data_IF_309178896641
#
_entry.id   IF_309178896641
#
_cell.length_a   1.000
_cell.length_b   1.000
_cell.length_c   1.000
_cell.angle_alpha   90.00
_cell.angle_beta   90.00
_cell.angle_gamma   90.00
#
_symmetry.space_group_name_H-M   'P 1'
#
loop_
_entity.id
_entity.type
_entity.pdbx_description
1 polymer ?
#
# COMPACT_ATOMS: atom_id res chain seq x y z
N UNK A 1 20.82 -22.16 5.34
CA UNK A 1 20.47 -20.73 4.90
C UNK A 1 21.58 -20.33 4.32
N UNK A 2 23.06 -19.89 3.50
CA UNK A 2 23.52 -19.13 2.71
C UNK A 2 23.57 -17.76 2.16
N UNK A 3 24.35 -16.98 1.71
CA UNK A 3 23.85 -15.62 1.00
C UNK A 3 23.41 -16.17 -0.13
N UNK A 4 23.65 -16.66 -1.15
CA UNK A 4 23.51 -17.90 -2.29
C UNK A 4 21.80 -18.06 -2.32
N UNK A 5 21.39 -19.09 -1.08
CA UNK A 5 19.83 -19.36 -1.00
C UNK A 5 19.10 -18.21 -0.83
N UNK A 6 19.42 -16.89 0.14
CA UNK A 6 18.68 -15.78 0.86
C UNK A 6 18.74 -15.20 -0.50
N UNK A 7 19.24 -14.94 -1.25
CA UNK A 7 19.84 -13.65 -2.88
C UNK A 7 17.96 -14.76 -3.59
N UNK A 8 18.15 -16.00 -3.80
CA UNK A 8 17.03 -16.50 -4.54
C UNK A 8 15.93 -16.54 -3.42
N UNK A 9 15.69 -16.09 -2.52
CA UNK A 9 14.20 -16.25 -1.54
C UNK A 9 13.45 -14.86 -2.15
N UNK A 10 14.55 -13.87 -2.84
CA UNK A 10 14.46 -12.26 -3.09
C UNK A 10 14.47 -11.91 -4.21
N UNK A 11 14.19 -12.84 -5.27
CA UNK A 11 14.80 -13.17 -6.87
C UNK A 11 13.47 -13.17 -7.57
N UNK A 12 12.59 -12.42 -7.56
CA UNK A 12 11.32 -11.61 -8.76
C UNK A 12 11.09 -11.79 -10.00
N UNK A 13 12.31 -12.36 -10.50
CA UNK A 13 12.06 -12.55 -11.81
C UNK A 13 11.63 -13.26 -12.81
N UNK A 14 10.32 -13.30 -13.41
CA UNK A 14 9.56 -13.82 -13.87
C UNK A 14 8.04 -13.52 -13.63
N UNK A 15 7.80 -13.18 -12.14
CA UNK A 15 6.99 -13.05 -11.49
C UNK A 15 6.37 -11.39 -11.74
N UNK A 16 4.70 -11.64 -12.19
CA UNK A 16 4.15 -10.43 -12.82
C UNK A 16 3.27 -9.81 -11.27
N UNK A 17 3.92 -8.72 -10.96
CA UNK A 17 3.54 -7.55 -9.67
C UNK A 17 2.51 -6.59 -10.22
N UNK A 18 1.05 -6.72 -9.59
CA UNK A 18 0.25 -5.53 -9.85
C UNK A 18 -0.33 -4.38 -8.94
N UNK A 19 0.22 -2.94 -8.94
CA UNK A 19 0.34 -1.97 -7.73
C UNK A 19 -0.89 -1.13 -7.94
N UNK A 20 -2.08 -1.01 -7.11
CA UNK A 20 -3.04 0.05 -7.46
C UNK A 20 -2.33 1.15 -6.53
N UNK A 21 -2.95 2.36 -7.69
CA UNK A 21 -2.10 3.63 -6.94
C UNK A 21 -0.68 3.77 -7.04
N UNK A 22 0.13 2.74 -7.62
CA UNK A 22 0.82 2.98 -7.91
C UNK A 22 2.00 4.28 -8.38
N UNK A 23 1.65 4.74 -9.27
CA UNK A 23 1.58 6.22 -9.42
C UNK A 23 2.19 7.29 -8.01
N UNK A 24 1.64 6.56 -7.17
CA UNK A 24 1.67 7.39 -5.94
C UNK A 24 3.08 7.00 -5.27
N UNK A 25 4.15 7.91 -3.88
CA UNK A 25 5.02 8.03 -3.51
C UNK A 25 5.15 6.83 -3.01
N UNK A 26 4.62 5.58 -2.50
CA UNK A 26 4.88 4.66 -1.71
C UNK A 26 4.80 3.59 -2.82
N UNK A 27 3.40 3.65 -3.32
CA UNK A 27 3.68 2.51 -4.72
C UNK A 27 4.93 2.69 -5.66
N UNK A 28 5.17 3.83 -6.11
CA UNK A 28 6.40 4.21 -6.92
C UNK A 28 7.50 3.69 -6.55
N UNK A 29 7.80 3.36 -4.86
CA UNK A 29 9.17 3.37 -4.70
C UNK A 29 9.20 2.01 -4.28
N UNK A 30 7.93 1.06 -4.38
CA UNK A 30 7.39 -0.45 -4.46
C UNK A 30 7.95 -0.99 -5.80
N UNK A 31 7.19 -0.23 -6.28
CA UNK A 31 7.51 -0.82 -8.27
C UNK A 31 8.80 -0.58 -8.22
N UNK A 32 9.90 0.86 -8.24
CA UNK A 32 11.32 0.37 -8.26
C UNK A 32 12.21 -0.41 -7.83
N UNK A 33 11.36 -0.96 -6.73
CA UNK A 33 12.23 -1.80 -6.00
C UNK A 33 11.90 -3.40 -6.59
N UNK A 34 10.77 -3.56 -7.08
CA UNK A 34 10.43 -4.94 -7.44
C UNK A 34 11.13 -5.34 -8.92
N UNK A 35 11.09 -3.95 -9.60
CA UNK A 35 11.55 -4.01 -11.27
C UNK A 35 13.58 -3.91 -10.62
N UNK A 36 13.55 -3.48 -9.49
CA UNK A 36 15.30 -3.84 -9.34
C UNK A 36 15.40 -5.30 -8.61
N UNK A 37 14.39 -5.94 -8.47
CA UNK A 37 14.62 -7.73 -8.04
C UNK A 37 14.16 -8.41 -9.08
N UNK A 38 13.87 -7.58 -10.30
CA UNK A 38 13.51 -8.71 -11.45
C UNK A 38 12.38 -8.56 -11.79
N UNK A 39 11.12 -8.30 -10.90
CA UNK A 39 9.93 -8.35 -11.77
C UNK A 39 9.47 -7.65 -12.34
N UNK A 40 8.13 -8.02 -13.07
CA UNK A 40 7.60 -7.69 -14.35
C UNK A 40 6.43 -6.50 -13.38
N UNK A 41 6.40 -5.49 -13.44
CA UNK A 41 5.66 -4.47 -12.72
C UNK A 41 4.75 -3.50 -13.64
N UNK A 42 3.30 -4.13 -13.61
CA UNK A 42 2.20 -3.11 -13.34
C UNK A 42 1.91 -2.21 -12.54
N UNK A 43 2.16 -1.05 -13.06
CA UNK A 43 1.39 0.37 -12.35
C UNK A 43 0.25 0.60 -12.41
N UNK A 44 -0.72 0.35 -11.80
CA UNK A 44 -2.53 0.58 -11.86
C UNK A 44 -2.80 2.30 -11.00
N UNK A 45 -3.11 3.17 -12.19
CA UNK A 45 -3.50 4.40 -11.49
C UNK A 45 -4.59 5.13 -12.40
N UNK A 46 -5.29 5.54 -11.82
CA UNK A 46 -6.54 6.75 -12.56
C UNK A 46 -5.86 7.85 -13.44
N UNK A 47 -4.84 8.09 -13.31
CA UNK A 47 -4.21 9.01 -13.76
C UNK A 47 -2.59 8.35 -14.04
N UNK A 48 -2.21 7.87 -15.12
CA UNK A 48 -1.19 7.18 -15.61
C UNK A 48 0.11 7.81 -16.06
N UNK A 49 -0.41 9.16 -16.01
CA UNK A 49 0.70 10.08 -16.28
C UNK A 49 1.56 10.65 -15.33
N UNK A 50 0.99 10.86 -14.34
CA UNK A 50 1.78 10.48 -12.43
C UNK A 50 2.66 9.37 -12.18
N UNK A 51 2.78 8.46 -13.61
CA UNK A 51 3.78 7.39 -12.95
C UNK A 51 5.00 8.04 -13.85
N UNK A 52 5.09 8.86 -14.97
CA UNK A 52 6.14 10.04 -15.78
C UNK A 52 7.33 10.09 -15.02
N UNK A 53 7.03 10.65 -13.89
CA UNK A 53 8.42 10.48 -12.49
C UNK A 53 9.18 9.42 -12.51
N UNK A 54 8.46 8.02 -12.84
CA UNK A 54 9.00 7.40 -12.13
C UNK A 54 10.06 6.58 -13.44
N UNK A 55 10.03 7.38 -14.33
CA UNK A 55 10.05 6.33 -15.97
C UNK A 55 11.58 5.97 -15.55
N UNK A 56 12.91 6.89 -15.22
CA UNK A 56 14.12 6.88 -15.37
C UNK A 56 14.62 6.02 -14.69
N UNK A 57 13.86 5.68 -13.29
CA UNK A 57 14.22 4.71 -12.07
C UNK A 57 13.48 3.24 -12.46
N UNK A 58 12.46 3.27 -13.20
CA UNK A 58 11.90 1.98 -13.59
C UNK A 58 12.69 1.37 -14.59
N UNK A 59 13.47 2.13 -15.92
CA UNK A 59 14.53 1.74 -16.20
C UNK A 59 15.71 0.85 -16.25
N UNK A 60 16.23 0.96 -14.69
CA UNK A 60 17.25 0.66 -14.28
C UNK A 60 17.67 -0.90 -13.75
N UNK A 61 16.34 -1.31 -13.49
CA UNK A 61 16.33 -2.84 -13.45
C UNK A 61 16.40 -3.82 -14.30
N UNK A 62 16.06 -5.08 -13.89
CA UNK A 62 16.25 -6.10 -14.42
C UNK A 62 15.37 -6.74 -14.96
N UNK A 63 13.99 -6.35 -14.29
CA UNK A 63 12.70 -6.18 -14.67
C UNK A 63 12.30 -5.20 -15.34
N UNK A 64 10.88 -5.58 -15.79
CA UNK A 64 9.74 -4.15 -16.76
C UNK A 64 9.03 -4.02 -15.57
N UNK A 65 8.69 -2.84 -16.27
CA UNK A 65 7.17 -1.92 -16.11
C UNK A 65 6.44 -1.74 -16.78
N UNK A 66 5.11 -1.41 -17.15
CA UNK A 66 4.30 -0.81 -17.42
C UNK A 66 2.92 -0.24 -16.50
N UNK A 67 2.36 0.66 -17.38
CA UNK A 67 1.70 1.77 -16.84
C UNK A 67 0.24 1.56 -17.27
N UNK A 68 -0.69 1.17 -16.81
CA UNK A 68 -2.29 0.83 -17.46
C UNK A 68 -2.99 1.95 -15.83
N UNK A 69 -4.14 2.19 -17.20
CA UNK A 69 -5.23 3.30 -16.24
C UNK A 69 -6.37 2.06 -15.84
N UNK A 70 -6.59 2.48 -14.65
CA UNK A 70 -7.93 1.62 -13.65
C UNK A 70 -8.14 2.66 -12.40
N UNK A 71 -9.14 2.73 -12.42
CA UNK A 71 -10.09 3.05 -10.91
C UNK A 71 -10.10 2.17 -10.67
N UNK A 72 -9.83 2.07 -8.86
CA UNK A 72 -9.99 0.64 -7.82
C UNK A 72 -11.72 0.76 -7.35
N UNK A 73 -12.40 1.78 -7.93
CA UNK A 73 -14.21 1.71 -7.84
C UNK A 73 -14.65 1.30 -8.86
N UNK A 74 -14.04 1.11 -10.10
CA UNK A 74 -14.79 0.61 -11.16
C UNK A 74 -14.33 -0.32 -11.55
N UNK A 75 -15.20 -1.57 -11.29
CA UNK A 75 -14.51 -2.91 -11.77
C UNK A 75 -14.21 -3.35 -13.28
N UNK A 76 -15.01 -2.90 -14.19
CA UNK A 76 -14.71 -2.77 -15.62
C UNK A 76 -13.08 -2.35 -16.02
N UNK A 77 -13.15 -1.27 -15.29
CA UNK A 77 -11.36 -0.79 -15.70
C UNK A 77 -10.40 -1.31 -15.32
N UNK A 78 -10.49 -2.30 -14.19
CA UNK A 78 -9.78 -3.44 -13.46
C UNK A 78 -10.04 -4.49 -14.45
N UNK A 79 -10.78 -4.96 -15.00
CA UNK A 79 -10.92 -6.28 -15.66
C UNK A 79 -10.33 -6.11 -17.33
N UNK A 80 -10.30 -5.24 -17.44
CA UNK A 80 -9.57 -3.99 -18.89
C UNK A 80 -8.37 -4.06 -18.53
N UNK A 81 -8.11 -3.54 -17.36
CA UNK A 81 -6.40 -3.62 -16.92
C UNK A 81 -5.68 -4.72 -16.25
N UNK A 82 -6.38 -6.06 -16.10
CA UNK A 82 -5.69 -7.53 -16.16
C UNK A 82 -5.79 -8.10 -17.43
N UNK A 83 -6.63 -7.36 -18.21
CA UNK A 83 -6.28 -7.99 -19.97
C UNK A 83 -5.09 -7.69 -20.85
N UNK A 84 -4.60 -6.64 -20.76
CA UNK A 84 -3.45 -5.91 -21.00
C UNK A 84 -2.29 -6.52 -19.91
N UNK A 85 -2.42 -6.10 -18.92
CA UNK A 85 -1.03 -6.74 -18.02
C UNK A 85 -1.09 -8.44 -18.46
N UNK A 86 -1.90 -9.13 -17.96
CA UNK A 86 -1.48 -10.54 -18.48
C UNK A 86 -1.58 -10.72 -20.03
N UNK A 87 -1.67 -10.24 -20.81
CA UNK A 87 -1.13 -10.24 -22.62
C UNK A 87 0.17 -9.88 -22.70
N UNK A 88 0.82 -8.85 -21.27
CA UNK A 88 2.18 -8.36 -21.77
C UNK A 88 2.95 -9.29 -21.07
N UNK A 89 2.83 -9.61 -19.90
CA UNK A 89 3.84 -10.20 -18.70
C UNK A 89 3.88 -11.69 -18.33
N UNK A 90 2.01 -12.08 -18.65
CA UNK A 90 1.60 -13.25 -18.05
C UNK A 90 0.84 -12.90 -16.82
N UNK A 91 0.53 -14.13 -16.21
CA UNK A 91 -0.68 -14.19 -15.02
C UNK A 91 -0.22 -13.39 -13.79
N UNK A 92 -1.25 -12.55 -13.26
CA UNK A 92 -0.67 -11.39 -12.14
C UNK A 92 -0.81 -12.45 -10.88
N UNK A 93 0.59 -12.68 -10.20
CA UNK A 93 1.03 -13.56 -9.21
C UNK A 93 1.04 -12.58 -7.88
N UNK A 94 1.22 -11.57 -8.29
CA UNK A 94 1.26 -10.40 -6.80
C UNK A 94 -0.03 -9.57 -7.18
N UNK A 95 -0.86 -8.76 -5.70
CA UNK A 95 -1.49 -7.88 -6.19
C UNK A 95 -0.59 -6.92 -5.07
N UNK A 96 -0.24 -5.35 -5.46
CA UNK A 96 -0.49 -4.46 -3.83
C UNK A 96 -1.38 -3.48 -3.89
N UNK A 97 -2.41 -3.21 -2.94
CA UNK A 97 -3.10 -2.52 -2.76
C UNK A 97 -2.74 -0.93 -2.08
N UNK A 98 -2.01 -0.16 -2.86
CA UNK A 98 -1.64 1.18 -2.69
C UNK A 98 -2.71 2.38 -2.59
N UNK A 99 -3.89 2.18 -3.66
CA UNK A 99 -4.55 3.60 -3.74
C UNK A 99 -5.46 3.49 -2.68
N UNK A 100 -5.41 4.81 -1.68
CA UNK A 100 -6.10 4.82 -1.07
C UNK A 100 -6.10 6.55 -0.59
N UNK A 101 -6.62 6.91 0.55
CA UNK A 101 -5.96 8.42 1.19
C UNK A 101 -7.24 8.68 1.78
N UNK A 102 -6.90 10.45 2.41
CA UNK A 102 -7.95 10.81 2.88
C UNK A 102 -8.73 12.13 2.07
N UNK A 103 -9.60 12.72 2.58
CA UNK A 103 -10.02 14.28 2.49
C UNK A 103 -10.24 15.46 3.26
N UNK A 104 -9.84 16.31 2.66
CA UNK A 104 -9.76 17.43 3.30
C UNK A 104 -11.63 17.70 3.60
N UNK A 105 -12.16 17.14 2.92
CA UNK A 105 -13.34 17.37 3.73
C UNK A 105 -13.89 16.46 4.86
N UNK A 106 -13.70 15.36 4.61
CA UNK A 106 -13.63 14.54 5.73
C UNK A 106 -12.31 14.65 7.02
N UNK A 107 -11.66 15.52 6.94
CA UNK A 107 -11.17 16.53 8.49
C UNK A 107 -11.58 17.09 9.42
N UNK A 108 -11.90 17.06 10.44
CA UNK A 108 -11.93 18.04 11.62
C UNK A 108 -11.28 18.94 11.90
N UNK A 109 -11.67 20.39 12.30
CA UNK A 109 -10.40 21.73 12.55
C UNK A 109 -11.41 22.49 13.05
N UNK A 110 -10.42 23.68 13.06
CA UNK A 110 -11.30 24.98 13.38
C UNK A 110 -12.64 25.63 12.38
N UNK A 111 -12.69 25.10 11.66
CA UNK A 111 -13.62 25.53 10.43
C UNK A 111 -15.25 24.51 9.94
N UNK A 112 -14.43 22.78 10.90
CA UNK A 112 -15.26 22.05 10.33
C UNK A 112 -15.06 21.10 11.46
N UNK A 113 -16.37 21.15 12.10
CA UNK A 113 -16.77 20.46 13.21
C UNK A 113 -17.44 18.56 12.92
N UNK A 114 -16.71 17.84 14.22
CA UNK A 114 -17.78 16.73 13.87
C UNK A 114 -18.67 16.31 13.19
N UNK A 115 -19.48 17.33 14.26
CA UNK A 115 -21.26 16.91 13.56
C UNK A 115 -21.23 18.04 12.60
N UNK A 116 -20.69 18.26 11.52
CA UNK A 116 -21.09 18.66 10.08
C UNK A 116 -20.10 18.55 8.94
N UNK A 117 -19.71 17.19 9.42
CA UNK A 117 -18.71 16.54 8.69
C UNK A 117 -19.77 16.27 7.22
N UNK A 118 -19.22 15.95 5.65
CA UNK A 118 -20.17 15.88 5.09
C UNK A 118 -20.84 14.43 5.04
N UNK A 119 -21.55 14.01 4.67
CA UNK A 119 -21.74 12.33 4.49
C UNK A 119 -21.24 12.18 3.50
N UNK A 120 -20.69 12.80 2.11
CA UNK A 120 -20.36 12.46 0.90
C UNK A 120 -18.96 12.32 0.91
N UNK A 121 -18.70 13.36 1.86
CA UNK A 121 -16.66 13.33 2.47
C UNK A 121 -16.49 11.69 3.11
N UNK A 122 -17.31 11.50 3.85
CA UNK A 122 -17.33 10.20 4.61
C UNK A 122 -16.88 9.02 3.63
N UNK A 123 -18.43 9.16 3.00
CA UNK A 123 -18.03 7.89 2.18
C UNK A 123 -17.30 8.19 1.39
N UNK A 124 -17.11 8.92 0.55
CA UNK A 124 -15.43 8.86 -0.70
C UNK A 124 -14.51 8.40 0.02
N UNK A 125 -14.03 8.60 1.11
CA UNK A 125 -12.99 7.61 1.99
C UNK A 125 -12.98 6.50 2.19
N UNK A 126 -14.40 6.32 3.13
CA UNK A 126 -14.93 4.66 2.94
C UNK A 126 -14.77 4.27 1.33
N UNK A 127 -15.40 4.55 0.42
CA UNK A 127 -15.34 3.40 -0.86
C UNK A 127 -13.72 3.45 -1.42
N UNK A 128 -13.22 4.63 -1.05
CA UNK A 128 -11.61 4.49 -1.91
C UNK A 128 -10.54 3.92 -1.21
N UNK A 129 -10.73 4.03 0.26
CA UNK A 129 -9.86 3.01 1.13
C UNK A 129 -10.18 1.14 1.41
N UNK A 130 -11.69 1.43 1.43
CA UNK A 130 -11.97 -0.43 2.05
C UNK A 130 -12.71 -0.77 0.63
N UNK A 131 -13.58 -0.22 -0.03
CA UNK A 131 -14.00 -0.77 -1.71
C UNK A 131 -13.05 -0.76 -2.63
N UNK A 132 -12.39 0.01 -2.72
CA UNK A 132 -11.18 0.38 -3.67
C UNK A 132 -9.84 -0.59 -3.23
N UNK A 133 -9.98 -1.10 -1.74
CA UNK A 133 -9.20 -2.51 -1.57
C UNK A 133 -9.79 -3.74 -1.47
N UNK A 134 -10.87 -3.65 -1.62
CA UNK A 134 -11.87 -5.45 -1.97
C UNK A 134 -12.15 -5.54 -3.68
N UNK A 135 -12.54 -4.83 -4.24
CA UNK A 135 -12.87 -4.55 -5.67
C UNK A 135 -11.76 -5.19 -6.10
N UNK A 136 -10.27 -4.65 -6.55
CA UNK A 136 -8.98 -5.47 -7.03
C UNK A 136 -8.74 -6.56 -6.44
N UNK A 137 -9.04 -6.73 -5.15
CA UNK A 137 -9.00 -8.09 -4.56
C UNK A 137 -9.89 -9.30 -5.43
N UNK A 138 -11.11 -8.52 -5.54
CA UNK A 138 -11.86 -9.78 -6.23
C UNK A 138 -11.30 -9.81 -7.88
N UNK A 139 -11.22 -8.59 -8.45
CA UNK A 139 -10.75 -8.52 -10.11
C UNK A 139 -9.37 -9.33 -10.31
N UNK A 140 -8.16 -9.43 -9.33
CA UNK A 140 -7.06 -9.56 -9.90
C UNK A 140 -6.97 -10.94 -8.85
N UNK A 141 -7.58 -11.29 -7.94
CA UNK A 141 -7.37 -12.33 -6.95
C UNK A 141 -8.08 -13.60 -7.21
N UNK A 142 -9.22 -13.66 -8.57
CA UNK A 142 -9.65 -14.84 -9.19
C UNK A 142 -9.15 -15.62 -10.37
N UNK A 143 -7.61 -14.64 -10.55
CA UNK A 143 -6.68 -15.94 -11.55
C UNK A 143 -5.84 -16.58 -10.39
N UNK A 144 -5.37 -15.88 -9.17
CA UNK A 144 -4.91 -16.59 -8.37
C UNK A 144 -5.33 -17.54 -7.64
N UNK A 145 -6.73 -17.40 -7.37
CA UNK A 145 -7.83 -18.29 -6.40
C UNK A 145 -7.83 -19.88 -7.72
N UNK A 146 -7.95 -19.51 -8.96
CA UNK A 146 -7.87 -20.43 -10.11
C UNK A 146 -6.95 -21.09 -9.97
N UNK A 147 -5.66 -20.79 -10.14
CA UNK A 147 -4.36 -21.32 -9.71
C UNK A 147 -3.66 -22.29 -8.54
N UNK A 148 -4.75 -21.75 -7.83
CA UNK A 148 -4.35 -21.85 -6.29
C UNK A 148 -3.21 -21.60 -5.23
N UNK A 149 -2.11 -20.42 -6.37
CA UNK A 149 -1.37 -19.77 -5.72
C UNK A 149 -0.87 -18.06 -6.02
N UNK A 150 -0.91 -16.98 -5.32
CA UNK A 150 -0.56 -15.62 -5.28
C UNK A 150 0.00 -15.06 -3.81
N UNK A 151 -0.14 -13.67 -3.65
CA UNK A 151 0.38 -13.08 -3.00
C UNK A 151 -0.69 -11.67 -2.89
N UNK A 152 -1.21 -11.19 -1.58
CA UNK A 152 -1.79 -10.05 -1.96
C UNK A 152 -1.01 -9.09 -0.52
N UNK A 153 -0.83 -8.03 -0.94
CA UNK A 153 -0.60 -6.96 -0.28
C UNK A 153 -1.07 -6.14 0.23
N UNK A 154 -1.95 -5.79 1.35
CA UNK A 154 -2.75 -4.25 1.55
C UNK A 154 -1.67 -3.48 2.42
N UNK A 155 -2.25 -2.18 1.78
CA UNK A 155 -1.67 -1.16 2.72
C UNK A 155 -2.73 -0.19 3.74
N UNK A 156 -2.67 -0.89 5.12
CA UNK A 156 -3.24 -0.22 5.67
C UNK A 156 -2.73 0.74 6.52
N UNK A 157 -2.60 1.34 7.93
CA UNK A 157 -1.92 2.53 8.17
C UNK A 157 -1.79 2.22 9.77
N UNK A 158 -0.53 2.66 10.30
CA UNK A 158 -0.89 2.86 11.95
C UNK A 158 -2.14 3.12 12.64
N UNK A 159 -2.81 4.22 12.01
CA UNK A 159 -4.18 4.91 12.21
C UNK A 159 -4.75 3.59 12.41
N UNK A 160 -4.85 2.75 12.11
CA UNK A 160 -5.79 1.05 12.32
C UNK A 160 -6.19 0.87 13.71
N UNK A 161 -4.63 0.72 14.26
CA UNK A 161 -4.19 0.69 15.38
C UNK A 161 -4.37 1.39 16.41
N UNK A 162 -4.34 2.86 16.48
CA UNK A 162 -4.12 4.32 17.03
C UNK A 162 -4.95 5.13 16.45
N UNK A 163 -6.00 5.31 16.32
CA UNK A 163 -6.88 6.38 15.86
C UNK A 163 -6.49 7.75 15.75
N UNK A 164 -5.93 8.04 14.50
CA UNK A 164 -5.42 9.97 14.72
C UNK A 164 -6.50 10.57 14.82
N UNK A 165 -6.04 11.85 15.52
CA UNK A 165 -6.63 12.63 15.76
C UNK A 165 -7.07 13.63 14.51
N UNK A 166 -8.73 14.34 14.02
CA UNK A 166 -9.52 14.89 13.41
C UNK A 166 -9.53 14.04 11.95
N UNK A 167 -9.33 12.97 11.55
CA UNK A 167 -9.38 12.01 10.49
C UNK A 167 -10.19 10.57 10.93
N UNK A 168 -11.64 10.52 11.24
CA UNK A 168 -12.63 10.00 11.93
C UNK A 168 -12.51 8.36 10.69
N UNK A 169 -12.98 8.99 9.38
CA UNK A 169 -13.01 8.18 8.54
C UNK A 169 -11.81 7.37 8.10
N UNK A 170 -11.24 8.20 8.16
CA UNK A 170 -9.78 7.34 7.22
C UNK A 170 -9.34 6.09 8.25
N UNK A 171 -9.18 6.64 9.79
CA UNK A 171 -8.70 5.90 10.77
C UNK A 171 -9.36 4.70 10.75
N UNK A 172 -11.02 4.94 10.45
CA UNK A 172 -11.96 3.55 10.57
C UNK A 172 -12.23 2.81 9.55
N UNK A 173 -11.85 3.51 8.53
CA UNK A 173 -11.46 2.47 7.14
C UNK A 173 -10.25 1.84 7.11
N UNK A 174 -8.71 2.09 7.31
CA UNK A 174 -8.02 2.16 7.80
C UNK A 174 -7.69 0.25 8.70
N UNK A 175 -8.75 0.51 9.69
CA UNK A 175 -9.44 -0.45 10.57
C UNK A 175 -9.71 -1.52 9.82
N UNK A 176 -10.40 -1.07 8.75
CA UNK A 176 -12.08 -2.25 7.94
C UNK A 176 -10.89 -2.67 7.25
N UNK A 177 -9.61 -2.02 6.36
CA UNK A 177 -8.67 -2.58 5.56
C UNK A 177 -7.76 -3.98 6.18
N UNK A 178 -7.42 -3.48 7.45
CA UNK A 178 -6.62 -4.23 8.45
C UNK A 178 -7.75 -5.71 8.81
N UNK A 179 -9.01 -5.82 9.21
CA UNK A 179 -9.45 -6.74 9.71
C UNK A 179 -9.89 -7.54 8.16
N UNK A 180 -10.15 -6.88 6.88
CA UNK A 180 -10.33 -7.14 5.68
C UNK A 180 -9.20 -8.45 4.91
N UNK A 181 -8.08 -8.03 5.47
CA UNK A 181 -6.60 -8.63 5.06
C UNK A 181 -6.75 -10.00 6.01
N UNK A 182 -7.12 -9.99 7.17
CA UNK A 182 -7.22 -11.11 7.57
C UNK A 182 -8.51 -12.20 7.92
N UNK A 183 -9.35 -11.58 7.59
CA UNK A 183 -10.85 -12.29 6.64
C UNK A 183 -10.40 -13.07 5.56
N UNK A 184 -9.70 -12.13 4.68
CA UNK A 184 -9.72 -12.65 3.10
C UNK A 184 -8.24 -13.53 3.41
N UNK A 185 -7.42 -13.73 3.87
CA UNK A 185 -6.46 -14.74 4.23
C UNK A 185 -6.96 -15.88 4.55
N UNK A 186 -7.37 -16.38 5.58
CA UNK A 186 -8.53 -17.25 6.02
C UNK A 186 -9.45 -17.57 4.88
N UNK A 187 -9.65 -17.04 4.22
CA UNK A 187 -10.71 -17.43 3.09
C UNK A 187 -10.10 -18.10 1.89
N UNK A 188 -9.19 -17.46 1.84
CA UNK A 188 -8.47 -17.39 0.11
C UNK A 188 -7.81 -18.72 0.53
N UNK A 189 -7.11 -19.28 1.72
CA UNK A 189 -6.37 -20.32 2.38
C UNK A 189 -7.35 -21.70 2.35
N UNK A 190 -8.21 -21.14 2.42
CA UNK A 190 -9.21 -22.38 2.75
C UNK A 190 -10.08 -23.00 1.76
N UNK A 191 -10.67 -22.31 0.71
CA UNK A 191 -11.15 -21.85 -0.12
C UNK A 191 -10.63 -22.49 -1.67
N UNK A 192 -9.47 -21.65 -1.72
CA UNK A 192 -9.05 -22.15 -3.04
C UNK A 192 -8.02 -22.56 -3.19
N UNK A 193 -6.46 -22.22 -1.82
CA UNK A 193 -5.78 -22.50 -2.01
C UNK A 193 -4.73 -22.66 -0.66
N UNK A 194 -3.72 -23.19 -0.39
CA UNK A 194 -2.66 -22.67 1.23
C UNK A 194 -1.71 -22.27 0.75
N UNK A 195 -1.27 -21.86 -0.63
CA UNK A 195 -0.27 -20.99 -0.84
C UNK A 195 -0.74 -19.68 -1.69
N UNK A 196 -2.21 -19.01 -1.45
CA UNK A 196 -2.76 -17.95 -1.63
C UNK A 196 -2.50 -17.41 -0.47
N UNK A 197 -1.35 -16.19 -0.09
CA UNK A 197 -1.20 -15.56 1.02
C UNK A 197 -1.76 -13.90 0.68
N UNK A 198 -2.54 -13.65 2.10
CA UNK A 198 -2.89 -12.45 1.94
C UNK A 198 -2.11 -11.32 3.48
N UNK A 199 -1.48 -10.58 3.34
CA UNK A 199 -0.73 -9.91 4.23
C UNK A 199 -1.35 -8.31 4.04
N UNK A 200 -0.94 -7.57 5.35
CA UNK A 200 -0.78 -6.00 5.44
C UNK A 200 0.16 -5.62 5.55
N UNK A 201 0.67 -3.66 5.15
CA UNK A 201 1.61 -2.89 5.97
C UNK A 201 1.10 -2.12 6.34
N UNK A 202 1.43 -1.61 7.92
CA UNK A 202 0.75 -0.24 8.31
C UNK A 202 1.72 0.69 8.42
N UNK A 203 1.98 1.55 7.12
CA UNK A 203 2.61 2.71 7.35
C UNK A 203 2.19 3.63 8.84
N UNK A 204 3.48 4.16 8.98
CA UNK A 204 3.21 5.54 9.88
C UNK A 204 3.52 6.55 8.99
N UNK A 205 4.43 7.61 9.68
CA UNK A 205 4.35 9.20 9.01
C UNK A 205 6.05 8.98 8.53
N UNK A 206 5.38 8.95 7.10
CA UNK A 206 6.78 8.98 5.95
C UNK A 206 6.66 10.20 5.18
N UNK A 207 8.26 10.76 5.16
CA UNK A 207 8.32 12.06 4.85
C UNK A 207 8.45 11.92 3.47
N UNK A 208 7.19 12.62 2.72
CA UNK A 208 7.01 12.70 1.31
C UNK A 208 7.11 14.17 0.69
N UNK A 209 7.05 14.28 -0.20
CA UNK A 209 6.97 15.84 -1.21
C UNK A 209 5.22 16.03 -1.33
N UNK A 210 4.40 15.36 -1.11
CA UNK A 210 3.01 15.66 -0.42
C UNK A 210 2.95 16.07 0.77
N UNK A 211 3.07 15.24 1.76
CA UNK A 211 3.21 15.52 3.23
C UNK A 211 3.80 17.01 3.71
N UNK A 212 5.27 16.88 2.99
CA UNK A 212 6.63 18.21 3.52
C UNK A 212 5.73 19.31 3.88
N UNK A 213 5.08 19.74 3.13
CA UNK A 213 4.89 21.38 3.63
C UNK A 213 3.57 21.20 4.75
N UNK A 214 3.19 19.73 5.48
CA UNK A 214 2.63 19.79 6.42
C UNK A 214 3.03 19.31 7.60
N UNK A 215 4.79 19.21 7.83
CA UNK A 215 5.18 18.37 8.74
C UNK A 215 6.57 19.31 9.05
N UNK A 216 6.97 20.32 8.07
CA UNK A 216 8.27 20.89 7.66
C UNK A 216 7.74 22.31 7.06
N UNK A 217 8.26 23.38 8.29
CA UNK A 217 8.32 24.57 7.46
C UNK A 217 9.00 24.59 6.10
N UNK A 218 8.63 25.14 5.32
CA UNK A 218 9.62 25.58 4.20
C UNK A 218 10.63 26.91 3.92
N UNK A 219 10.28 27.64 5.20
CA UNK A 219 11.82 28.83 5.31
C UNK A 219 12.64 28.60 6.43
N UNK A 220 12.06 28.09 7.46
CA UNK A 220 13.05 27.68 8.13
C UNK A 220 13.86 26.10 8.27
N UNK A 221 12.97 25.40 7.71
CA UNK A 221 13.47 23.62 7.19
C UNK A 221 13.17 23.28 8.96
N UNK A 222 12.78 23.74 10.05
CA UNK A 222 12.08 23.39 11.51
C UNK A 222 10.88 22.78 11.17
N UNK A 223 10.24 21.46 12.23
CA UNK A 223 9.48 21.14 12.65
C UNK A 223 8.18 22.13 12.59
N UNK A 224 6.94 21.72 11.92
CA UNK A 224 5.69 22.24 12.23
C UNK A 224 5.29 22.04 13.51
N UNK A 225 4.51 22.82 14.41
CA UNK A 225 3.58 22.35 15.28
C UNK A 225 2.98 20.69 15.40
N UNK A 226 2.68 20.75 13.95
CA UNK A 226 2.44 19.15 13.21
C UNK A 226 3.11 18.22 13.80
N UNK A 227 4.42 18.28 12.92
CA UNK A 227 5.64 18.11 13.07
C UNK A 227 6.30 17.54 14.16
N UNK A 228 6.18 18.44 14.59
CA UNK A 228 6.61 17.89 16.22
C UNK A 228 5.87 16.91 17.30
N UNK A 229 4.55 17.25 17.56
CA UNK A 229 4.09 16.67 17.77
C UNK A 229 3.72 14.84 17.29
N UNK A 230 4.02 14.67 16.01
CA UNK A 230 4.57 13.53 15.45
C UNK A 230 5.49 12.87 16.12
N UNK A 231 6.61 13.49 16.04
CA UNK A 231 8.29 13.33 16.29
C UNK A 231 8.39 13.08 17.99
N UNK A 232 7.45 13.71 18.87
CA UNK A 232 7.53 13.58 20.33
C UNK A 232 6.45 12.75 20.63
N UNK A 233 5.95 11.98 19.67
CA UNK A 233 5.35 10.46 19.61
C UNK A 233 5.63 9.61 19.26
N UNK A 234 6.73 9.74 18.17
CA UNK A 234 7.70 8.61 17.59
C UNK A 234 8.70 7.96 18.16
N UNK A 235 8.84 6.74 19.00
CA UNK A 235 10.35 6.79 19.37
C UNK A 235 11.13 6.42 18.78
N UNK A 236 10.93 6.15 17.39
CA UNK A 236 12.64 6.49 16.82
C UNK A 236 13.00 7.95 16.37
N UNK A 237 11.94 9.02 17.06
CA UNK A 237 12.03 10.58 17.15
C UNK A 237 12.94 11.07 15.54
N UNK A 238 12.22 10.68 14.56
CA UNK A 238 11.82 10.79 13.25
C UNK A 238 10.86 10.79 12.35
N UNK A 239 10.83 11.04 11.24
CA UNK A 239 9.85 10.27 9.76
C UNK A 239 10.72 9.19 9.96
N UNK A 240 10.20 8.29 9.03
CA UNK A 240 10.07 7.67 8.03
C UNK A 240 10.60 7.82 6.71
N UNK A 241 11.47 7.13 6.05
CA UNK A 241 12.10 7.31 4.49
C UNK A 241 11.30 6.24 3.46
N UNK A 242 10.34 6.91 2.31
CA UNK A 242 9.39 5.54 1.29
C UNK A 242 10.22 4.40 1.34
N UNK A 243 11.70 4.51 1.12
CA UNK A 243 12.99 3.27 1.49
C UNK A 243 12.52 2.49 2.74
N UNK A 244 12.41 2.69 3.86
CA UNK A 244 12.54 2.02 4.70
C UNK A 244 11.32 0.80 5.12
N UNK A 245 10.19 0.96 3.90
CA UNK A 245 9.04 -0.07 3.66
C UNK A 245 9.13 -0.87 2.98
N UNK A 246 10.47 -0.78 2.11
CA UNK A 246 10.72 -1.60 1.07
C UNK A 246 11.24 -3.41 2.03
N UNK A 247 12.14 -3.44 2.73
CA UNK A 247 12.53 -4.61 3.14
C UNK A 247 11.31 -5.27 3.57
N UNK A 248 10.05 -4.71 4.44
CA UNK A 248 8.91 -5.46 4.78
C UNK A 248 8.34 -6.05 3.59
N UNK A 249 7.96 -5.04 2.94
CA UNK A 249 7.48 -5.27 1.39
C UNK A 249 7.87 -6.51 0.54
N UNK A 250 8.95 -6.44 0.93
CA UNK A 250 9.97 -7.76 -0.24
C UNK A 250 10.14 -8.87 0.15
N UNK A 251 9.96 -8.84 1.43
CA UNK A 251 10.02 -9.83 2.67
C UNK A 251 8.36 -10.67 2.57
N UNK A 252 7.67 -9.71 2.95
CA UNK A 252 5.76 -9.94 2.50
C UNK A 252 5.45 -11.12 0.97
N UNK A 253 6.17 -10.72 0.18
CA UNK A 253 6.00 -10.65 -1.06
C UNK A 253 7.15 -12.19 -1.84
N UNK A 254 7.88 -11.98 -0.88
CA UNK A 254 8.72 -13.04 -1.07
C UNK A 254 8.61 -14.61 -0.62
N UNK A 255 9.26 -15.80 -0.92
CA UNK A 255 9.09 -16.73 -0.26
C UNK A 255 9.77 -17.10 1.33
N UNK A 256 10.63 -16.15 1.53
CA UNK A 256 10.95 -15.91 2.72
C UNK A 256 9.67 -16.08 4.23
N UNK A 257 8.48 -15.47 3.67
CA UNK A 257 7.70 -15.37 4.23
C UNK A 257 5.93 -16.36 3.86
N UNK A 258 6.64 -17.53 3.27
CA UNK A 258 6.01 -18.73 2.64
C UNK A 258 4.97 -19.22 3.92
N UNK A 259 5.09 -19.06 5.46
CA UNK A 259 4.23 -19.30 6.68
C UNK A 259 3.48 -18.14 7.42
N UNK A 260 2.94 -16.58 6.13
CA UNK A 260 2.84 -15.97 6.57
C UNK A 260 1.64 -15.62 6.06
N UNK A 261 0.65 -15.11 6.34
CA UNK A 261 -0.39 -15.11 6.24
C UNK A 261 -1.10 -14.30 7.19
N UNK A 262 -2.73 -13.15 6.78
CA UNK A 262 -3.27 -12.56 7.58
C UNK A 262 -2.88 -12.03 8.63
N UNK A 263 -1.66 -11.23 8.57
CA UNK A 263 -0.83 -10.41 9.44
C UNK A 263 -0.68 -9.00 8.80
N UNK A 264 -0.72 -7.74 9.93
CA UNK A 264 -1.02 -6.69 9.95
C UNK A 264 0.54 -6.18 10.45
N UNK A 265 1.39 -5.71 9.67
CA UNK A 265 2.77 -4.97 10.04
C UNK A 265 2.78 -3.85 10.30
N UNK A 266 2.64 -3.05 11.33
CA UNK A 266 3.43 -1.62 11.88
C UNK A 266 4.66 -1.52 10.86
N UNK A 267 5.14 0.00 10.18
CA UNK A 267 6.33 -0.04 9.99
C UNK A 267 5.76 1.71 10.37
N UNK A 268 6.41 1.63 11.23
CA UNK A 268 5.77 3.59 12.09
C UNK A 268 7.20 3.90 13.37
N UNK A 269 7.96 3.59 13.16
CA UNK A 269 8.95 3.70 14.14
C UNK A 269 8.45 3.72 15.64
N UNK A 270 7.65 2.76 16.08
CA UNK A 270 7.35 2.58 17.21
C UNK A 270 6.29 3.20 17.35
N UNK A 271 5.32 4.18 16.92
CA UNK A 271 4.30 4.97 17.32
C UNK A 271 3.19 4.22 17.69
N UNK A 272 2.96 3.62 17.12
CA UNK A 272 1.78 2.85 17.65
C UNK A 272 1.82 2.28 18.99
N UNK A 273 3.29 1.64 19.02
CA UNK A 273 3.17 0.62 20.64
C UNK A 273 3.79 1.36 21.74
N UNK A 274 3.75 3.03 21.60
CA UNK A 274 4.40 4.08 22.30
C UNK A 274 2.94 4.00 23.15
N UNK A 275 3.26 4.12 24.65
CA UNK A 275 1.86 4.52 25.42
C UNK A 275 1.79 5.88 26.07
N UNK A 276 3.07 7.12 25.38
CA UNK A 276 3.39 7.85 26.25
C UNK A 276 3.70 8.19 27.44
N UNK A 277 4.24 6.63 27.90
CA UNK A 277 5.20 6.89 29.15
C UNK A 277 6.72 5.72 29.24
#
# INVERSE_FOLDING_TARGET
MNLEELNKLYDFAGQTVLITGGAGILGGEMACALVGCGANVAILDRDPALADRLKDRLGCGPGCATVVYGDVLKRETLIEAAKVVEGEFGPIDMLINTAGGNSPKATTGADLSFFDLPEEALGFVFDLNIVGTIIPCQAFGQGMAERGEGVILNVSSMSAFRPLTRIPAYSAAKAGVSNFTQWLAVHMAQEYGPNIRVNAIAPGFFLTAQNRFLLVDQESGDLTPRGRTIIDHTPMNRFGEPEELLGTVLWLLSPASAFVTGIVVPIDGGFSAFSGV
#
